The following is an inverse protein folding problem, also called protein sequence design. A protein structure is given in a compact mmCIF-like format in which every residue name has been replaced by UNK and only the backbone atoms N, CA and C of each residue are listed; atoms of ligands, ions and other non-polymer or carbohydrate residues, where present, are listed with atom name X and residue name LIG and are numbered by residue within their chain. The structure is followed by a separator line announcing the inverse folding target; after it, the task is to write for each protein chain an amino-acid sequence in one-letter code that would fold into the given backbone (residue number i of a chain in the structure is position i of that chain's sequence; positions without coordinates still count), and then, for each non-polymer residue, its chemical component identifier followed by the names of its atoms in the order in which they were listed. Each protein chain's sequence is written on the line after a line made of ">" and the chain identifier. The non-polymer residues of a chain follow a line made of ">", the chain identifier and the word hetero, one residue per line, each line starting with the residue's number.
data_IF_077743128352
#
_entry.id   IF_077743128352
#
_cell.length_a   1.000
_cell.length_b   1.000
_cell.length_c   1.000
_cell.angle_alpha   90.00
_cell.angle_beta   90.00
_cell.angle_gamma   90.00
#
_symmetry.space_group_name_H-M   'P 1'
#
loop_
_entity.id
_entity.type
_entity.pdbx_description
1 polymer ?
#
# COMPACT_ATOMS: atom_id res chain seq x y z
N UNK A 1 -4.13 -19.18 8.84
CA UNK A 1 -5.29 -18.81 8.98
C UNK A 1 -5.42 -17.90 10.43
N UNK A 2 -5.50 -16.69 10.28
CA UNK A 2 -5.52 -16.11 11.85
C UNK A 2 -6.48 -15.67 12.10
N UNK A 3 -7.47 -16.11 13.19
CA UNK A 3 -8.90 -15.64 13.80
C UNK A 3 -8.51 -14.80 14.26
N UNK A 4 -7.52 -13.54 14.65
CA UNK A 4 -7.32 -12.60 15.23
C UNK A 4 -7.92 -11.24 14.32
N UNK A 5 -7.57 -12.04 13.05
CA UNK A 5 -8.44 -10.62 11.84
C UNK A 5 -9.54 -10.68 11.99
N UNK A 6 -10.48 -11.72 11.84
CA UNK A 6 -12.25 -11.76 12.28
C UNK A 6 -12.79 -10.88 13.41
N UNK A 7 -11.74 -11.23 14.37
CA UNK A 7 -12.29 -10.57 15.77
C UNK A 7 -12.13 -9.17 15.63
N UNK A 8 -10.99 -8.58 15.04
CA UNK A 8 -10.22 -7.46 14.76
C UNK A 8 -11.34 -6.40 13.88
N UNK A 9 -11.78 -6.96 12.81
CA UNK A 9 -12.72 -6.39 11.91
C UNK A 9 -14.11 -6.46 12.64
N UNK A 10 -15.05 -7.52 13.68
CA UNK A 10 -16.07 -7.92 14.29
C UNK A 10 -15.83 -6.16 15.55
N UNK A 11 -14.80 -6.17 15.89
CA UNK A 11 -14.43 -4.89 16.23
C UNK A 11 -14.74 -3.63 15.72
N UNK A 12 -14.03 -3.11 14.39
CA UNK A 12 -14.72 -2.43 13.98
C UNK A 12 -15.84 -1.74 13.71
N UNK A 13 -16.35 -3.01 13.28
CA UNK A 13 -17.91 -2.78 13.14
C UNK A 13 -18.63 -2.24 14.25
N UNK A 14 -18.35 -2.50 15.28
CA UNK A 14 -19.06 -2.01 16.69
C UNK A 14 -18.61 -0.77 16.87
N UNK A 15 -17.11 -0.73 17.19
CA UNK A 15 -16.39 0.53 17.56
C UNK A 15 -15.71 0.91 16.83
N UNK A 16 -15.89 1.91 15.41
CA UNK A 16 -15.20 2.16 14.64
C UNK A 16 -13.99 3.05 14.92
N UNK A 17 -12.89 3.16 14.17
CA UNK A 17 -11.67 3.96 14.20
C UNK A 17 -12.34 5.31 13.89
N UNK A 18 -11.37 6.16 14.83
CA UNK A 18 -12.05 7.86 14.94
C UNK A 18 -12.14 7.92 13.15
N UNK A 19 -12.81 9.01 12.66
CA UNK A 19 -13.15 9.39 11.56
C UNK A 19 -12.10 9.87 11.02
N UNK A 20 -11.08 10.36 11.40
CA UNK A 20 -10.05 11.28 10.84
C UNK A 20 -8.83 10.02 10.63
N UNK A 21 -8.86 8.88 11.13
CA UNK A 21 -7.75 7.94 10.62
C UNK A 21 -8.26 7.68 9.63
N UNK A 22 -9.52 6.90 9.57
CA UNK A 22 -10.79 6.48 8.25
C UNK A 22 -10.16 7.40 6.96
N UNK A 23 -10.09 9.14 6.95
CA UNK A 23 -10.07 10.51 5.92
C UNK A 23 -8.83 9.68 6.11
N UNK A 24 -7.40 9.83 6.47
CA UNK A 24 -6.23 9.97 6.62
C UNK A 24 -5.91 8.13 5.40
N UNK A 25 -6.53 7.28 5.85
CA UNK A 25 -5.96 6.12 4.80
C UNK A 25 -6.58 5.99 3.35
N UNK A 26 -8.04 6.57 3.51
CA UNK A 26 -8.87 6.47 2.06
C UNK A 26 -8.23 7.78 1.30
N UNK A 27 -7.41 8.70 2.21
CA UNK A 27 -6.97 9.69 1.16
C UNK A 27 -6.23 9.62 0.21
N UNK A 28 -5.02 8.44 0.79
CA UNK A 28 -3.71 7.84 0.88
C UNK A 28 -4.03 7.26 -0.58
N UNK A 29 -4.87 5.95 -0.08
CA UNK A 29 -5.12 5.14 -1.03
C UNK A 29 -5.71 5.77 -2.27
N UNK A 30 -6.40 6.73 -1.94
CA UNK A 30 -7.05 7.80 -2.92
C UNK A 30 -6.19 8.22 -4.29
N UNK A 31 -4.73 8.37 -3.21
CA UNK A 31 -3.33 8.92 -3.73
C UNK A 31 -2.63 8.01 -5.08
N UNK A 32 -2.58 6.39 -4.01
CA UNK A 32 -2.06 5.84 -4.44
C UNK A 32 -2.85 5.01 -6.15
N UNK A 33 -4.32 5.10 -5.99
CA UNK A 33 -4.89 4.73 -6.84
C UNK A 33 -4.86 5.70 -8.21
N UNK A 34 -4.76 7.06 -8.01
CA UNK A 34 -4.37 8.14 -8.87
C UNK A 34 -3.35 7.91 -9.66
N UNK A 35 -1.98 7.30 -9.02
CA UNK A 35 -1.01 7.56 -9.62
C UNK A 35 -1.14 6.05 -9.97
N UNK A 36 -1.23 4.81 -9.87
CA UNK A 36 -1.27 4.01 -10.26
C UNK A 36 -2.38 3.98 -12.12
N UNK A 37 -3.44 4.76 -11.87
CA UNK A 37 -3.77 4.99 -12.94
C UNK A 37 -3.84 5.54 -14.06
N UNK A 38 -2.91 6.86 -13.67
CA UNK A 38 -1.98 7.64 -14.61
C UNK A 38 -0.87 6.67 -15.19
N UNK A 39 -0.48 5.85 -14.22
CA UNK A 39 0.46 5.13 -15.23
C UNK A 39 0.22 3.99 -16.06
N UNK A 40 -0.88 3.24 -15.52
CA UNK A 40 -1.95 2.36 -16.22
C UNK A 40 -1.66 2.82 -18.17
N UNK A 41 -2.61 4.37 -17.72
CA UNK A 41 -3.13 5.28 -18.56
C UNK A 41 -1.99 5.76 -19.60
N UNK A 42 -0.91 6.07 -18.88
CA UNK A 42 0.11 7.05 -19.69
C UNK A 42 1.21 5.82 -19.94
N UNK A 43 1.56 4.84 -19.17
CA UNK A 43 2.92 4.10 -19.25
C UNK A 43 3.75 4.69 -18.12
N UNK A 44 4.74 4.40 -17.65
CA UNK A 44 5.40 4.46 -16.55
C UNK A 44 6.66 4.64 -17.77
N UNK A 45 6.84 6.38 -17.85
CA UNK A 45 8.22 7.20 -18.24
C UNK A 45 9.84 6.24 -17.75
N UNK A 46 10.92 6.25 -18.68
CA UNK A 46 11.83 5.91 -18.08
C UNK A 46 12.83 6.47 -17.09
N UNK A 47 12.48 7.56 -16.93
CA UNK A 47 12.82 8.90 -16.34
C UNK A 47 12.82 8.71 -14.92
N UNK A 48 11.35 7.61 -14.44
CA UNK A 48 10.97 7.53 -13.13
C UNK A 48 11.15 6.09 -13.07
N UNK A 49 11.79 5.37 -13.81
CA UNK A 49 12.26 3.84 -13.88
C UNK A 49 12.93 3.75 -12.63
N UNK A 50 13.10 2.97 -10.98
CA UNK A 50 14.14 2.75 -10.25
C UNK A 50 15.31 2.27 -10.94
N UNK A 51 16.73 2.57 -10.87
CA UNK A 51 17.66 2.29 -11.33
C UNK A 51 18.29 0.92 -10.43
N UNK A 52 17.35 0.49 -9.39
CA UNK A 52 17.27 -0.70 -8.49
C UNK A 52 16.45 -1.46 -8.60
N UNK A 53 16.47 -2.45 -9.34
CA UNK A 53 15.23 -3.41 -9.46
C UNK A 53 15.35 -4.33 -7.97
N UNK A 54 14.36 -4.69 -7.53
CA UNK A 54 14.39 -5.52 -6.16
C UNK A 54 14.94 -6.61 -6.03
N UNK A 55 15.93 -6.47 -4.66
CA UNK A 55 16.46 -7.76 -4.53
C UNK A 55 17.60 -8.68 -5.35
N UNK A 56 18.24 -7.86 -5.13
CA UNK A 56 19.96 -8.76 -5.62
C UNK A 56 21.24 -8.17 -4.65
N UNK A 57 21.00 -7.44 -3.48
CA UNK A 57 22.54 -7.68 -2.42
C UNK A 57 22.61 -9.17 -1.81
N UNK A 58 22.76 -10.15 -2.66
CA UNK A 58 23.57 -11.39 -2.37
C UNK A 58 24.99 -10.98 -1.50
N UNK A 59 24.53 -11.06 0.04
CA UNK A 59 25.87 -10.87 0.72
C UNK A 59 26.59 -12.05 0.94
N UNK A 60 28.09 -11.79 0.02
CA UNK A 60 29.20 -12.90 0.00
C UNK A 60 29.25 -13.62 1.70
N UNK A 61 28.57 -14.87 1.97
CA UNK A 61 29.24 -15.24 2.78
C UNK A 61 30.52 -15.39 2.57
N UNK A 62 31.47 -14.78 3.70
CA UNK A 62 32.96 -15.16 3.96
C UNK A 62 33.28 -15.38 5.26
#
# INVERSE_FOLDING_TARGET
>A
MNYRWFLRMAKWARKPPSASHVKLVLAVVAICLLLFGVEYFFGWPEALTPNGGGRAHRMPRL
#
